data_IF_814767699286
#
_entry.id   IF_814767699286
#
_cell.length_a   1.000
_cell.length_b   1.000
_cell.length_c   1.000
_cell.angle_alpha   90.00
_cell.angle_beta   90.00
_cell.angle_gamma   90.00
#
_symmetry.space_group_name_H-M   'P 1'
#
loop_
_entity.id
_entity.type
_entity.pdbx_description
1 polymer ?
#
# COMPACT_ATOMS: atom_id res chain seq x y z
N UNK A 1 -14.40 -5.20 -2.56
CA UNK A 1 -13.72 -4.27 -3.28
C UNK A 1 -13.45 -3.11 -3.10
N UNK A 2 -14.18 -2.16 -2.94
CA UNK A 2 -14.04 -0.73 -2.53
C UNK A 2 -13.49 -0.71 -0.58
N UNK A 3 -14.76 -1.46 0.17
CA UNK A 3 -13.75 -1.28 1.21
C UNK A 3 -12.63 -1.76 1.26
N UNK A 4 -12.20 -2.71 0.48
CA UNK A 4 -10.92 -3.51 0.58
C UNK A 4 -9.59 -2.48 0.43
N UNK A 5 -10.17 -1.91 -0.93
CA UNK A 5 -9.29 -0.97 -1.31
C UNK A 5 -9.19 0.29 -0.47
N UNK A 6 -9.95 0.57 0.40
CA UNK A 6 -10.18 1.51 1.46
C UNK A 6 -8.97 0.96 2.37
N UNK A 7 -9.19 0.27 2.73
CA UNK A 7 -7.82 -0.41 3.79
C UNK A 7 -6.71 -0.80 3.35
N UNK A 8 -6.31 -1.22 2.33
CA UNK A 8 -5.19 -1.06 1.69
C UNK A 8 -4.89 0.61 1.37
N UNK A 9 -5.45 1.51 0.85
CA UNK A 9 -4.92 2.37 1.19
C UNK A 9 -4.59 3.40 2.74
N UNK A 10 -5.35 3.02 3.63
CA UNK A 10 -4.78 3.54 4.84
C UNK A 10 -3.61 2.33 5.34
N UNK A 11 -3.37 1.25 4.65
CA UNK A 11 -2.24 1.02 5.41
C UNK A 11 -0.82 1.13 5.03
N UNK A 12 -1.17 1.40 3.34
CA UNK A 12 -0.35 2.49 2.25
C UNK A 12 0.22 3.78 2.69
N UNK A 13 -0.80 4.11 3.61
CA UNK A 13 -0.55 5.63 3.91
C UNK A 13 0.20 5.62 5.33
N UNK A 14 0.01 4.36 5.98
CA UNK A 14 1.46 4.33 7.36
C UNK A 14 2.58 3.82 7.00
N UNK A 15 2.46 2.75 6.06
CA UNK A 15 4.10 2.61 5.49
C UNK A 15 4.67 3.89 4.96
N UNK A 16 4.54 4.27 3.96
CA UNK A 16 4.55 5.21 3.45
C UNK A 16 5.24 6.38 3.92
N UNK A 17 3.84 6.92 5.13
CA UNK A 17 4.74 7.85 6.37
C UNK A 17 6.00 7.05 7.31
N UNK A 18 5.71 6.18 7.67
CA UNK A 18 7.33 5.51 7.99
C UNK A 18 8.71 5.29 7.34
N UNK A 19 8.59 5.19 5.55
CA UNK A 19 9.47 5.47 4.65
C UNK A 19 9.55 6.54 4.54
N UNK A 20 8.79 7.43 5.07
CA UNK A 20 9.29 8.94 4.26
C UNK A 20 10.15 9.49 5.51
N UNK A 21 9.82 9.18 6.39
CA UNK A 21 10.42 9.60 7.59
C UNK A 21 11.68 8.89 8.16
N UNK A 22 12.86 10.12 7.65
CA UNK A 22 13.88 10.21 8.20
C UNK A 22 14.52 9.58 9.79
N UNK A 23 13.93 10.05 10.86
CA UNK A 23 14.03 9.27 11.72
C UNK A 23 13.84 8.12 12.10
N UNK A 24 12.74 7.81 11.43
CA UNK A 24 12.29 6.37 11.52
C UNK A 24 13.61 5.07 10.76
N UNK A 25 14.07 5.63 9.41
CA UNK A 25 14.90 5.06 8.73
C UNK A 25 16.39 5.22 9.27
N UNK A 26 16.25 6.73 10.00
CA UNK A 26 17.57 6.74 10.72
C UNK A 26 18.14 5.42 12.20
N UNK A 27 17.24 5.59 12.71
CA UNK A 27 16.73 4.37 14.23
C UNK A 27 16.09 2.80 13.83
N UNK A 28 15.47 2.74 12.87
CA UNK A 28 15.22 1.16 13.06
C UNK A 28 16.14 0.54 12.39
N UNK A 29 15.97 -0.83 12.78
CA UNK A 29 16.88 -1.65 12.44
C UNK A 29 17.20 -2.19 10.55
N UNK A 30 17.48 -2.29 10.12
CA UNK A 30 17.51 -2.16 8.69
C UNK A 30 16.71 -3.96 8.34
N UNK A 31 16.84 -4.72 8.73
CA UNK A 31 15.73 -5.56 9.06
C UNK A 31 13.98 -5.05 8.94
N UNK A 32 13.67 -4.18 9.91
CA UNK A 32 12.88 -3.33 10.11
C UNK A 32 12.51 -2.56 8.78
N UNK A 33 13.43 -1.95 8.22
CA UNK A 33 13.24 -0.83 7.25
C UNK A 33 12.88 -1.80 6.13
N UNK A 34 13.49 -2.50 5.40
CA UNK A 34 13.27 -3.70 4.85
C UNK A 34 11.72 -4.54 4.64
N UNK A 35 11.67 -4.84 5.94
CA UNK A 35 10.49 -5.57 5.86
C UNK A 35 9.03 -4.51 5.40
N UNK A 36 9.40 -3.47 6.11
CA UNK A 36 7.98 -2.27 5.44
C UNK A 36 8.36 -1.97 4.02
N UNK A 37 9.35 -2.17 3.28
CA UNK A 37 9.75 -1.90 1.95
C UNK A 37 9.39 -3.09 0.99
N UNK A 38 9.27 -4.01 1.57
CA UNK A 38 8.58 -5.19 1.05
C UNK A 38 6.62 -5.19 1.06
N UNK A 39 6.40 -5.20 2.59
CA UNK A 39 4.99 -4.51 2.78
C UNK A 39 4.73 -3.58 1.81
N UNK A 40 5.34 -2.42 2.10
CA UNK A 40 5.06 -1.12 0.96
C UNK A 40 4.52 -1.59 -0.58
N UNK A 41 5.21 -2.24 -1.19
CA UNK A 41 5.60 -3.25 -2.30
C UNK A 41 4.05 -4.20 -2.61
N UNK A 42 4.29 -5.11 -1.61
CA UNK A 42 3.31 -5.97 -1.58
C UNK A 42 1.52 -5.14 -1.84
N UNK A 43 1.76 -4.41 -0.50
CA UNK A 43 0.25 -3.51 -0.70
C UNK A 43 -0.17 -2.47 -1.52
N UNK A 44 0.96 -2.11 -2.29
CA UNK A 44 1.31 -1.23 -3.64
C UNK A 44 0.36 -1.76 -4.55
N UNK A 45 1.03 -3.57 -4.78
CA UNK A 45 0.32 -4.10 -6.30
C UNK A 45 -0.59 -4.66 -6.07
N UNK A 46 -1.67 -5.52 -4.44
CA UNK A 46 -2.87 -5.44 -4.42
C UNK A 46 -3.73 -4.69 -4.66
N UNK A 47 -3.05 -3.17 -4.72
CA UNK A 47 -4.14 -1.88 -4.31
C UNK A 47 -4.19 -2.43 -6.13
N UNK A 48 -3.58 -2.06 -6.62
CA UNK A 48 -3.35 -2.01 -8.37
C UNK A 48 -4.30 -2.51 -8.88
N UNK A 49 -4.20 -3.98 -8.11
CA UNK A 49 -4.79 -5.40 -8.80
C UNK A 49 -6.49 -4.78 -8.66
N UNK A 50 -6.74 -4.26 -7.28
CA UNK A 50 -7.93 -3.97 -6.65
C UNK A 50 -8.44 -3.01 -7.47
N UNK A 51 -8.07 -1.85 -7.83
CA UNK A 51 -8.39 -0.58 -8.70
C UNK A 51 -8.61 -1.00 -10.02
N UNK A 52 -8.09 -2.01 -10.67
CA UNK A 52 -8.03 -2.81 -11.82
C UNK A 52 -9.24 -3.09 -12.47
N UNK A 53 -9.64 -4.29 -11.11
CA UNK A 53 -10.93 -4.77 -10.73
C UNK A 53 -12.28 -3.77 -11.04
N UNK A 54 -11.99 -2.98 -9.89
CA UNK A 54 -13.47 -1.95 -9.56
C UNK A 54 -13.38 -0.90 -11.11
N UNK A 55 -12.13 -0.82 -11.78
CA UNK A 55 -12.20 -0.05 -13.47
C UNK A 55 -13.41 -1.00 -14.04
N UNK A 56 -13.01 -2.18 -14.19
CA UNK A 56 -13.38 -3.06 -15.22
C UNK A 56 -14.54 -3.17 -15.00
N UNK A 57 -15.23 -3.13 -13.76
CA UNK A 57 -16.47 -3.54 -13.48
C UNK A 57 -17.52 -2.20 -13.52
N UNK A 58 -17.27 -1.13 -13.14
CA UNK A 58 -17.60 0.05 -13.69
C UNK A 58 -17.82 0.22 -15.23
N UNK A 59 -17.23 -0.07 -15.94
CA UNK A 59 -16.76 -0.40 -17.32
C UNK A 59 -17.80 -1.05 -17.65
N UNK A 60 -18.09 -2.13 -17.08
CA UNK A 60 -19.17 -3.54 -17.68
C UNK A 60 -20.83 -2.98 -17.05
N UNK A 61 -20.98 -2.52 -16.07
CA UNK A 61 -22.10 -1.74 -15.78
C UNK A 61 -22.69 -0.18 -16.51
N UNK A 62 -21.72 -0.12 -17.43
CA UNK A 62 -22.19 1.05 -18.15
C UNK A 62 -22.85 0.64 -19.90
#
# INVERSE_FOLDING_TARGET
LEKDRAKLEKELAIVSRKLANRDFLAKAAAAVVQKEEEKHKELREKHLLIEKALKKLQELAT
#
